data_IF_376923064214
#
_entry.id   IF_376923064214
#
_cell.length_a   1.000
_cell.length_b   1.000
_cell.length_c   1.000
_cell.angle_alpha   90.00
_cell.angle_beta   90.00
_cell.angle_gamma   90.00
#
_symmetry.space_group_name_H-M   'P 1'
#
loop_
_entity.id
_entity.type
_entity.pdbx_description
1 polymer ?
#
# COMPACT_ATOMS: atom_id res chain seq x y z
N UNK A 1 -7.52 8.10 13.26
CA UNK A 1 -7.56 9.13 14.16
C UNK A 1 -8.14 8.05 15.57
N UNK A 2 -9.35 7.82 15.36
CA UNK A 2 -10.00 6.70 16.14
C UNK A 2 -9.56 5.33 16.46
N UNK A 3 -8.92 4.75 15.51
CA UNK A 3 -8.04 3.66 15.85
C UNK A 3 -6.60 3.82 16.83
N UNK A 4 -6.35 5.02 16.74
CA UNK A 4 -5.08 5.36 17.22
C UNK A 4 -5.38 5.30 19.04
N UNK A 5 -6.73 6.46 18.61
CA UNK A 5 -6.54 6.56 19.74
C UNK A 5 -7.44 5.39 20.99
N UNK A 6 -8.33 4.30 20.62
CA UNK A 6 -8.20 3.30 21.17
C UNK A 6 -6.88 2.75 21.52
N UNK A 7 -6.12 2.11 20.65
CA UNK A 7 -5.09 1.95 21.07
C UNK A 7 -4.16 2.21 22.08
N UNK A 8 -3.71 3.61 21.95
CA UNK A 8 -3.15 4.35 22.76
C UNK A 8 -4.06 4.21 24.68
N UNK A 9 -5.15 4.76 24.26
CA UNK A 9 -6.20 4.96 25.54
C UNK A 9 -6.43 3.44 26.29
N UNK A 10 -6.47 2.34 25.54
CA UNK A 10 -6.19 0.76 26.26
C UNK A 10 -4.85 0.61 26.32
N UNK A 11 -3.61 0.86 26.33
CA UNK A 11 -2.36 0.07 26.20
C UNK A 11 -2.21 -0.80 26.09
N UNK A 12 -3.05 -0.91 24.58
CA UNK A 12 -2.89 -2.28 23.75
C UNK A 12 -1.45 -2.70 23.51
N UNK A 13 -1.57 -4.26 24.09
CA UNK A 13 0.38 -4.56 24.40
C UNK A 13 0.93 -5.13 22.36
N UNK A 14 1.91 -4.96 22.06
CA UNK A 14 2.15 -4.66 20.75
C UNK A 14 1.40 -6.60 20.35
N UNK A 15 2.17 -7.31 20.87
CA UNK A 15 1.59 -8.59 20.90
C UNK A 15 0.18 -8.78 20.19
N UNK A 16 -1.02 -8.41 20.72
CA UNK A 16 -2.25 -8.35 20.46
C UNK A 16 -2.41 -7.46 19.20
N UNK A 17 -1.73 -6.16 18.83
CA UNK A 17 -2.00 -5.34 17.62
C UNK A 17 -0.87 -6.46 16.44
N UNK A 18 0.27 -7.36 17.02
CA UNK A 18 0.61 -7.59 15.70
C UNK A 18 -0.16 -9.24 15.51
N UNK A 19 -1.06 -9.83 16.57
CA UNK A 19 -2.09 -10.61 16.45
C UNK A 19 -2.84 -10.66 15.59
N UNK A 20 -3.76 -9.11 15.63
CA UNK A 20 -4.68 -8.52 14.88
C UNK A 20 -4.69 -8.42 13.91
N UNK A 21 -3.39 -7.69 13.28
CA UNK A 21 -2.88 -7.32 11.72
C UNK A 21 -2.73 -8.67 11.31
N UNK A 22 -1.91 -9.60 11.78
CA UNK A 22 -1.84 -11.19 10.68
C UNK A 22 -3.21 -11.21 10.71
N UNK A 23 -4.21 -11.63 11.71
CA UNK A 23 -5.35 -12.09 11.68
C UNK A 23 -5.60 -11.97 10.17
N UNK A 24 -6.20 -10.21 10.54
CA UNK A 24 -6.93 -9.94 9.32
C UNK A 24 -6.27 -9.83 7.96
N UNK A 25 -5.20 -9.99 8.14
CA UNK A 25 -4.15 -10.35 6.49
C UNK A 25 -4.81 -11.76 5.93
N UNK A 26 -4.34 -12.85 7.19
CA UNK A 26 -4.92 -14.08 6.69
C UNK A 26 -6.39 -14.27 6.97
N UNK A 27 -6.98 -13.64 7.58
CA UNK A 27 -8.48 -13.71 7.06
C UNK A 27 -8.96 -12.99 5.42
N UNK A 28 -8.18 -11.91 5.01
CA UNK A 28 -8.17 -11.12 3.45
C UNK A 28 -7.88 -12.06 2.87
N UNK A 29 -7.01 -13.05 3.00
CA UNK A 29 -6.06 -13.63 1.90
C UNK A 29 -6.98 -15.22 1.66
N UNK A 30 -7.61 -15.66 3.10
CA UNK A 30 -8.58 -16.58 3.39
C UNK A 30 -10.01 -15.99 2.11
N UNK A 31 -10.59 -15.11 2.74
CA UNK A 31 -11.77 -14.87 1.33
C UNK A 31 -11.39 -14.63 0.32
N UNK A 32 -10.30 -14.41 -0.38
CA UNK A 32 -9.64 -13.64 -1.51
C UNK A 32 -9.63 -15.62 -2.02
N UNK A 33 -9.20 -16.46 -1.78
CA UNK A 33 -8.92 -17.59 -1.63
C UNK A 33 -10.24 -18.63 -2.51
N UNK A 34 -11.23 -17.94 -1.35
CA UNK A 34 -12.59 -18.83 -1.65
C UNK A 34 -13.72 -18.16 -2.24
N UNK A 35 -13.49 -16.74 -2.53
CA UNK A 35 -14.49 -15.52 -2.89
C UNK A 35 -14.32 -15.02 -4.24
N UNK A 36 -14.80 -14.99 -5.49
CA UNK A 36 -14.46 -14.12 -6.41
C UNK A 36 -15.12 -12.46 -5.84
N UNK A 37 -16.02 -12.12 -4.74
CA UNK A 37 -16.38 -10.65 -4.53
C UNK A 37 -15.56 -10.06 -4.16
N UNK A 38 -15.30 -9.33 -4.67
CA UNK A 38 -14.28 -8.35 -4.64
C UNK A 38 -14.16 -7.47 -3.03
N UNK A 39 -15.23 -7.14 -3.37
CA UNK A 39 -15.66 -6.00 -2.12
C UNK A 39 -15.73 -6.58 -0.90
N UNK A 40 -15.22 -8.08 -0.69
CA UNK A 40 -15.34 -8.80 0.48
C UNK A 40 -13.74 -8.20 1.00
N UNK A 41 -12.89 -8.55 0.58
CA UNK A 41 -11.33 -8.62 0.57
C UNK A 41 -10.54 -7.17 0.18
N UNK A 42 -11.59 -6.45 -0.65
CA UNK A 42 -11.01 -5.35 -1.17
C UNK A 42 -11.85 -4.30 0.07
N UNK A 43 -11.98 -4.25 0.96
CA UNK A 43 -12.26 -2.94 1.70
C UNK A 43 -11.37 -2.56 2.95
N UNK A 44 -11.50 -1.68 3.16
CA UNK A 44 -10.84 -0.40 4.34
C UNK A 44 -10.66 -1.41 5.34
N UNK A 45 -10.98 -2.30 6.06
CA UNK A 45 -11.01 -3.21 7.13
C UNK A 45 -10.11 -4.10 6.64
N UNK A 46 -10.04 -4.90 5.62
CA UNK A 46 -9.16 -6.00 5.12
C UNK A 46 -8.01 -5.44 4.77
N UNK A 47 -7.86 -4.53 3.72
CA UNK A 47 -6.73 -3.92 3.54
C UNK A 47 -5.52 -2.47 4.67
N UNK A 48 -6.70 -1.70 4.80
CA UNK A 48 -6.53 -0.27 5.12
C UNK A 48 -6.11 -0.78 6.84
N UNK A 49 -6.78 -1.95 7.30
CA UNK A 49 -6.19 -1.58 8.84
C UNK A 49 -5.11 -2.11 9.03
N UNK A 50 -4.95 -3.32 8.39
CA UNK A 50 -3.69 -4.36 9.01
C UNK A 50 -2.26 -3.20 8.69
N UNK A 51 -2.46 -2.05 7.27
CA UNK A 51 -1.07 -1.59 6.97
C UNK A 51 -1.28 -0.02 8.13
N UNK A 52 -1.95 0.04 8.86
CA UNK A 52 -2.30 1.25 9.87
C UNK A 52 -1.42 0.66 11.32
N UNK A 53 -1.91 -0.82 11.42
CA UNK A 53 -1.75 -1.83 13.02
C UNK A 53 0.12 -1.48 12.39
N UNK A 54 0.51 -2.07 10.94
CA UNK A 54 1.60 -2.35 10.96
C UNK A 54 2.58 -0.72 11.27
N UNK A 55 1.50 0.43 10.78
CA UNK A 55 2.65 1.85 10.99
C UNK A 55 2.72 2.20 12.90
N UNK A 56 1.37 1.43 13.28
CA UNK A 56 1.62 1.25 15.11
C UNK A 56 2.66 1.00 15.56
N UNK A 57 2.80 -0.73 15.35
CA UNK A 57 3.95 -1.32 15.46
C UNK A 57 5.09 -0.49 15.39
N UNK A 58 5.89 0.03 14.11
CA UNK A 58 7.12 0.65 13.67
C UNK A 58 7.10 1.74 14.84
N UNK A 59 5.95 2.56 15.06
CA UNK A 59 6.39 3.51 15.62
C UNK A 59 6.36 3.08 17.40
N UNK A 60 5.52 2.44 17.67
CA UNK A 60 6.46 1.63 19.18
C UNK A 60 7.16 1.08 19.73
N UNK A 61 7.74 1.17 18.35
CA UNK A 61 9.44 -0.26 18.06
C UNK A 61 10.29 0.73 17.71
N UNK A 62 9.99 1.97 17.65
CA UNK A 62 11.09 2.83 16.75
C UNK A 62 12.43 2.54 16.90
N UNK A 63 12.22 2.51 18.71
CA UNK A 63 14.14 2.98 19.36
C UNK A 63 15.13 1.20 19.01
N UNK A 64 14.00 0.30 18.95
CA UNK A 64 14.75 -0.96 18.54
C UNK A 64 15.06 -0.75 16.95
N UNK A 65 13.96 -0.26 16.25
CA UNK A 65 14.00 -0.59 14.60
C UNK A 65 15.30 0.27 14.21
N UNK A 66 16.11 1.33 14.65
CA UNK A 66 17.10 2.18 14.68
C UNK A 66 18.01 1.57 14.79
N UNK A 67 18.52 0.98 16.23
CA UNK A 67 19.64 0.51 16.18
C UNK A 67 20.04 -0.88 15.74
N UNK A 68 19.01 -1.29 14.73
CA UNK A 68 19.30 -2.17 13.26
C UNK A 68 19.96 -1.77 12.05
N UNK A 69 21.12 -2.09 11.63
CA UNK A 69 21.19 -1.54 10.22
C UNK A 69 20.47 -1.36 9.46
N UNK A 70 20.75 -0.24 8.54
CA UNK A 70 20.19 0.23 7.32
C UNK A 70 20.51 -1.08 6.00
N UNK A 71 21.24 -1.49 6.04
CA UNK A 71 21.46 -2.31 5.17
C UNK A 71 21.00 -3.84 5.25
N UNK A 72 20.37 -4.66 6.66
CA UNK A 72 19.58 -5.65 6.78
C UNK A 72 17.88 -4.95 6.19
N UNK A 73 17.62 -4.32 6.36
CA UNK A 73 16.43 -3.70 5.75
C UNK A 73 16.35 -3.45 3.97
N UNK A 74 17.83 -3.39 3.10
CA UNK A 74 17.71 -3.38 1.93
C UNK A 74 17.86 -4.73 1.50
N UNK A 75 18.59 -5.24 2.24
CA UNK A 75 18.73 -7.10 1.98
C UNK A 75 17.39 -8.05 1.99
N UNK A 76 16.36 -7.61 3.25
CA UNK A 76 15.71 -8.18 3.39
C UNK A 76 14.74 -7.89 2.28
N UNK A 77 14.39 -6.52 1.68
CA UNK A 77 13.48 -5.64 0.57
C UNK A 77 13.84 -6.50 -0.31
N UNK A 78 15.32 -7.22 -0.90
CA UNK A 78 15.45 -7.63 -1.63
C UNK A 78 14.52 -9.24 -2.13
N UNK A 79 15.20 -10.12 -0.72
CA UNK A 79 14.74 -11.16 -0.30
C UNK A 79 13.42 -11.10 -0.65
N UNK A 80 12.09 -10.50 0.18
CA UNK A 80 10.80 -10.54 -0.08
C UNK A 80 10.64 -9.89 -1.35
N UNK A 81 10.89 -9.38 -2.19
CA UNK A 81 10.62 -8.72 -3.64
C UNK A 81 10.56 -9.82 -4.21
N UNK A 82 12.08 -10.53 -4.40
CA UNK A 82 12.06 -12.09 -5.14
C UNK A 82 10.73 -13.32 -4.57
N UNK A 83 10.59 -13.15 -3.50
CA UNK A 83 10.05 -14.05 -3.00
C UNK A 83 8.51 -13.79 -3.09
N UNK A 84 8.11 -12.34 -3.09
CA UNK A 84 6.89 -11.96 -3.88
C UNK A 84 6.53 -12.43 -5.48
N UNK A 85 7.54 -12.03 -6.23
CA UNK A 85 7.48 -12.85 -7.65
C UNK A 85 7.51 -14.36 -7.79
N UNK A 86 8.43 -15.21 -7.20
CA UNK A 86 8.54 -16.29 -7.29
C UNK A 86 7.09 -16.90 -6.74
N UNK A 87 6.13 -16.42 -5.85
CA UNK A 87 4.93 -16.88 -5.56
C UNK A 87 3.91 -17.06 -6.30
N UNK A 88 3.94 -15.21 -6.81
CA UNK A 88 2.64 -15.09 -8.39
C UNK A 88 3.24 -15.64 -9.34
N UNK A 89 4.39 -16.29 -9.55
CA UNK A 89 4.65 -17.08 -10.89
C UNK A 89 4.14 -18.99 -10.07
N UNK A 90 4.18 -19.32 -9.16
CA UNK A 90 3.78 -20.52 -8.41
C UNK A 90 2.39 -20.83 -8.99
N UNK A 91 1.81 -19.46 -8.32
CA UNK A 91 0.27 -19.58 -8.25
C UNK A 91 -0.39 -19.05 -9.40
N UNK A 92 0.55 -18.72 -10.62
CA UNK A 92 -0.05 -18.29 -12.08
C UNK A 92 -0.83 -19.12 -12.60
N UNK A 93 -1.17 -19.77 -12.05
CA UNK A 93 -2.02 -21.56 -12.96
C UNK A 93 -3.23 -20.81 -12.81
N UNK A 94 -3.90 -20.70 -11.71
CA UNK A 94 -5.24 -21.09 -11.19
C UNK A 94 -6.27 -20.61 -10.36
N UNK A 95 -5.58 -19.37 -10.17
CA UNK A 95 -6.30 -17.78 -9.90
C UNK A 95 -5.57 -16.48 -9.87
N UNK A 96 -6.42 -15.32 -10.01
CA UNK A 96 -6.04 -14.01 -9.83
C UNK A 96 -5.89 -13.73 -8.47
N UNK A 97 -5.01 -14.30 -7.55
CA UNK A 97 -4.69 -13.44 -6.48
C UNK A 97 -3.86 -12.43 -6.27
N UNK A 98 -4.70 -11.35 -5.65
CA UNK A 98 -4.01 -10.33 -5.69
C UNK A 98 -2.96 -9.77 -4.85
N UNK A 99 -3.33 -10.40 -3.55
CA UNK A 99 -2.25 -10.21 -2.76
C UNK A 99 -1.62 -11.65 -2.23
N UNK A 100 -0.12 -11.73 -1.68
CA UNK A 100 0.65 -12.74 -1.63
C UNK A 100 1.17 -12.75 -0.19
N UNK A 101 1.65 -14.18 0.21
CA UNK A 101 2.17 -14.17 1.55
C UNK A 101 3.58 -13.69 1.88
N UNK A 102 4.46 -13.34 1.01
CA UNK A 102 5.16 -12.34 1.22
C UNK A 102 5.36 -11.18 0.46
N UNK A 103 4.19 -11.07 -0.45
CA UNK A 103 3.77 -9.52 0.40
C UNK A 103 3.33 -8.72 1.07
N UNK A 104 2.99 -9.42 2.15
CA UNK A 104 2.83 -8.72 3.77
C UNK A 104 4.33 -8.13 4.67
N UNK A 105 5.51 -9.56 4.63
CA UNK A 105 6.67 -8.74 4.99
C UNK A 105 7.46 -7.57 4.25
N UNK A 106 7.58 -7.92 2.88
CA UNK A 106 7.67 -6.83 1.86
C UNK A 106 7.18 -5.46 2.14
N UNK A 107 5.83 -5.26 2.57
CA UNK A 107 5.50 -4.46 2.62
C UNK A 107 5.80 -3.42 3.85
N UNK A 108 6.14 -4.39 4.89
CA UNK A 108 6.42 -3.97 6.35
C UNK A 108 7.87 -3.68 6.57
N UNK A 109 8.83 -3.91 5.40
CA UNK A 109 10.11 -3.72 5.02
C UNK A 109 10.17 -2.25 4.74
N UNK A 110 9.22 -2.47 3.55
CA UNK A 110 9.01 -0.79 2.82
C UNK A 110 8.82 0.19 4.11
N UNK A 111 7.77 -0.12 4.61
CA UNK A 111 7.71 1.32 6.05
C UNK A 111 8.72 1.42 6.74
N UNK A 112 9.36 0.27 6.98
CA UNK A 112 10.50 0.57 8.04
C UNK A 112 11.65 1.08 6.97
N UNK A 113 12.08 0.98 5.33
CA UNK A 113 12.74 1.83 5.05
C UNK A 113 12.81 3.16 5.31
N UNK A 114 10.91 3.50 4.86
CA UNK A 114 10.74 4.85 4.71
C UNK A 114 10.65 5.09 6.09
N UNK A 115 10.60 4.68 7.03
CA UNK A 115 10.60 5.43 8.28
C UNK A 115 11.84 5.49 9.06
N UNK A 116 12.74 4.83 8.54
CA UNK A 116 14.68 5.20 8.83
C UNK A 116 15.26 6.18 7.50
N UNK A 117 14.68 6.53 6.43
CA UNK A 117 14.86 7.41 5.77
C UNK A 117 14.58 8.90 6.13
N UNK A 118 14.11 8.99 6.99
CA UNK A 118 13.16 9.94 7.62
C UNK A 118 13.15 10.98 6.80
N UNK A 119 11.85 11.03 5.89
CA UNK A 119 11.67 11.65 4.28
C UNK A 119 10.86 13.02 5.15
N UNK A 120 11.63 13.72 4.87
CA UNK A 120 10.95 14.99 5.29
C UNK A 120 9.60 15.33 4.69
N UNK A 121 9.01 15.83 5.32
CA UNK A 121 7.39 16.57 5.63
C UNK A 121 7.40 17.21 4.37
N UNK A 122 8.07 17.95 4.02
CA UNK A 122 8.23 18.92 3.05
C UNK A 122 8.38 18.51 1.35
N UNK A 123 8.93 16.91 1.15
CA UNK A 123 9.58 16.43 0.41
C UNK A 123 8.34 16.31 -0.91
N UNK A 124 8.71 16.13 -1.72
CA UNK A 124 7.62 16.08 -2.68
C UNK A 124 6.88 14.60 -2.69
N UNK A 125 7.58 14.08 -2.54
CA UNK A 125 6.93 12.25 -2.12
C UNK A 125 5.81 12.23 -1.07
N UNK A 126 6.42 13.45 0.07
CA UNK A 126 5.39 13.12 0.76
C UNK A 126 4.20 14.28 1.01
N UNK A 127 4.21 15.03 -0.09
CA UNK A 127 2.99 16.08 -0.82
C UNK A 127 2.24 14.96 -1.47
N UNK A 128 2.81 13.90 -2.58
CA UNK A 128 2.32 13.24 -3.36
C UNK A 128 1.39 12.37 -2.12
N UNK A 129 2.10 11.72 -1.10
CA UNK A 129 1.18 10.91 -0.34
C UNK A 129 0.26 11.46 0.53
N UNK A 130 0.52 12.61 0.50
CA UNK A 130 -0.52 13.78 1.76
C UNK A 130 -1.87 14.21 0.96
N UNK A 131 -1.18 14.50 -0.28
CA UNK A 131 -2.12 15.46 -0.48
C UNK A 131 -3.26 15.06 -2.01
N UNK A 132 -2.47 13.69 -2.81
CA UNK A 132 -3.01 13.41 -4.24
C UNK A 132 -3.14 11.72 -3.95
N UNK A 133 -2.51 10.92 -3.18
CA UNK A 133 -2.72 9.64 -3.17
C UNK A 133 -4.41 9.25 -3.15
N UNK A 134 -5.50 10.57 -2.18
CA UNK A 134 -6.70 10.01 -2.34
C UNK A 134 -7.17 9.88 -3.92
N UNK A 135 -6.81 11.24 -4.12
CA UNK A 135 -7.59 11.70 -5.79
C UNK A 135 -6.89 10.34 -6.86
N UNK A 136 -5.40 10.20 -6.87
CA UNK A 136 -4.96 8.86 -7.72
C UNK A 136 -5.64 7.52 -7.53
N UNK A 137 -6.05 7.21 -5.98
CA UNK A 137 -6.57 6.26 -5.64
C UNK A 137 -7.86 5.94 -6.40
N UNK A 138 -9.03 7.04 -6.34
CA UNK A 138 -10.05 7.13 -6.76
C UNK A 138 -9.66 6.95 -8.47
N UNK A 139 -8.99 7.75 -8.98
CA UNK A 139 -9.34 7.79 -10.49
C UNK A 139 -8.29 6.61 -11.37
N UNK A 140 -7.61 6.39 -10.68
CA UNK A 140 -6.15 5.45 -12.04
C UNK A 140 -7.21 4.47 -12.39
N UNK A 141 -8.09 3.67 -11.79
CA UNK A 141 -8.99 2.88 -12.50
C UNK A 141 -9.80 2.94 -13.92
N UNK A 142 -10.03 4.20 -13.57
CA UNK A 142 -10.83 5.18 -15.04
C UNK A 142 -9.67 4.87 -15.98
N UNK A 143 -8.71 5.77 -15.15
CA UNK A 143 -7.40 5.78 -16.55
C UNK A 143 -7.32 4.72 -16.77
N UNK A 144 -7.12 3.22 -16.21
CA UNK A 144 -7.08 1.88 -16.64
C UNK A 144 -7.58 1.29 -17.98
N UNK A 145 -9.02 1.70 -17.14
CA UNK A 145 -10.11 1.56 -18.20
C UNK A 145 -10.20 1.89 -19.97
N UNK A 146 -10.12 3.64 -19.81
CA UNK A 146 -9.66 4.28 -20.68
C UNK A 146 -8.21 3.80 -21.49
N UNK A 147 -7.26 3.83 -20.83
CA UNK A 147 -5.99 2.63 -21.38
C UNK A 147 -6.34 1.38 -21.87
N UNK A 148 -6.72 0.59 -21.18
CA UNK A 148 -7.11 -0.38 -22.10
C UNK A 148 -7.96 -0.45 -23.26
N UNK A 149 -8.84 0.64 -23.12
CA UNK A 149 -9.76 0.28 -24.47
C UNK A 149 -9.00 1.00 -25.47
N UNK A 150 -7.87 2.00 -25.43
CA UNK A 150 -7.01 2.57 -26.82
C UNK A 150 -5.79 1.88 -27.01
N UNK A 151 -5.07 1.62 -25.69
CA UNK A 151 -3.70 1.21 -26.24
C UNK A 151 -3.27 -0.70 -26.26
N UNK A 152 -4.50 -0.88 -25.64
CA UNK A 152 -4.57 -2.83 -25.66
C UNK A 152 -3.67 -3.02 -27.51
N UNK A 153 -3.73 -2.48 -28.39
CA UNK A 153 -2.98 -2.98 -29.78
C UNK A 153 -1.49 -2.91 -29.44
N UNK A 154 -0.96 -1.95 -28.44
CA UNK A 154 0.56 -1.97 -28.28
C UNK A 154 0.96 -2.89 -27.34
N UNK A 155 2.02 -4.01 -27.47
CA UNK A 155 2.03 -5.64 -26.69
C UNK A 155 2.93 -4.56 -25.24
N UNK A 156 3.07 -3.49 -25.10
CA UNK A 156 3.45 -2.84 -24.15
C UNK A 156 3.24 -3.15 -22.63
N UNK A 157 2.59 -4.23 -22.28
CA UNK A 157 2.07 -4.54 -20.69
C UNK A 157 3.01 -4.09 -19.56
N UNK A 158 4.26 -3.41 -19.98
CA UNK A 158 4.85 -3.03 -18.58
C UNK A 158 4.93 -1.85 -18.11
N UNK A 159 4.42 -0.91 -19.61
CA UNK A 159 5.09 0.46 -19.75
C UNK A 159 3.70 0.63 -19.06
N UNK A 160 2.08 0.46 -19.50
CA UNK A 160 1.16 0.37 -19.10
C UNK A 160 0.71 1.27 -17.79
N UNK A 161 1.47 0.68 -16.49
CA UNK A 161 1.59 0.85 -14.56
C UNK A 161 2.20 2.26 -14.91
N UNK A 162 3.22 2.81 -15.62
CA UNK A 162 3.84 3.87 -14.88
C UNK A 162 3.14 5.28 -16.02
N UNK A 163 2.42 4.86 -16.82
CA UNK A 163 1.22 5.71 -17.86
C UNK A 163 0.67 6.36 -16.91
N UNK A 164 0.03 4.71 -16.51
CA UNK A 164 -1.08 5.18 -15.59
C UNK A 164 -1.28 6.22 -13.93
N UNK A 165 0.28 5.60 -13.70
CA UNK A 165 0.39 6.45 -12.96
C UNK A 165 0.98 8.25 -13.03
N UNK A 166 1.21 8.44 -14.02
CA UNK A 166 1.80 9.68 -14.97
C UNK A 166 0.45 10.43 -15.08
N UNK A 167 -0.59 9.45 -15.07
CA UNK A 167 -1.30 10.00 -15.87
C UNK A 167 -2.99 10.68 -14.78
N UNK A 168 -2.57 9.56 -13.52
CA UNK A 168 -3.09 10.17 -12.15
C UNK A 168 -2.78 10.83 -11.78
N UNK A 169 -1.64 11.36 -11.45
CA UNK A 169 -0.85 12.29 -10.82
C UNK A 169 -1.30 13.38 -11.79
N UNK A 170 -1.10 13.60 -12.91
CA UNK A 170 -1.66 15.09 -13.51
C UNK A 170 -2.99 15.31 -13.37
N UNK A 171 -3.72 14.11 -13.30
CA UNK A 171 -5.33 14.66 -13.05
C UNK A 171 -5.44 14.95 -11.79
N UNK A 172 -4.72 14.32 -10.77
CA UNK A 172 -4.69 15.13 -9.14
C UNK A 172 -4.56 16.21 -8.74
N UNK A 173 -3.11 16.71 -9.67
CA UNK A 173 -2.67 18.03 -9.93
C UNK A 173 -3.72 18.68 -10.09
N UNK A 174 -4.17 18.46 -11.38
CA UNK A 174 -5.37 19.53 -12.20
C UNK A 174 -6.55 19.79 -11.42
N UNK A 175 -7.35 18.75 -10.60
CA UNK A 175 -8.23 18.78 -9.93
C UNK A 175 -7.82 19.52 -8.59
N UNK A 176 -6.99 19.33 -7.99
CA UNK A 176 -6.64 20.25 -6.67
C UNK A 176 -6.44 21.92 -7.43
N UNK A 177 -5.61 22.23 -8.23
CA UNK A 177 -5.85 23.36 -8.97
C UNK A 177 -6.95 24.07 -9.21
N UNK A 178 -7.49 23.28 -9.95
CA UNK A 178 -9.13 23.97 -9.96
C UNK A 178 -9.98 23.72 -8.47
N UNK A 179 -10.12 23.15 -7.79
CA UNK A 179 -10.60 23.07 -6.60
C UNK A 179 -10.14 24.21 -5.53
N UNK A 180 -8.58 24.71 -5.87
CA UNK A 180 -8.25 26.08 -5.12
C UNK A 180 -8.54 26.89 -5.41
N UNK A 181 -8.98 26.99 -6.90
CA UNK A 181 -8.86 28.23 -7.29
C UNK A 181 -10.70 28.57 -7.49
N UNK A 182 -11.43 27.67 -7.21
CA UNK A 182 -13.13 27.71 -6.98
C UNK A 182 -13.11 28.05 -5.26
N UNK A 183 -12.24 27.36 -4.71
CA UNK A 183 -12.49 27.70 -3.34
C UNK A 183 -11.99 29.41 -2.90
N UNK A 184 -11.50 30.22 -3.97
CA UNK A 184 -11.23 31.26 -3.50
C UNK A 184 -11.96 32.49 -3.99
N UNK A 185 -13.00 31.57 -4.70
CA UNK A 185 -14.22 32.87 -5.04
C UNK A 185 -15.70 32.70 -4.64
#
# INVERSE_FOLDING_TARGET
YIFVNIITRYNIKNKYIFLLCVFILYLSLFINLFTYRTFLYRNWLMTGVPYFLIGILIWKNKDFIKKINFNNFIILFIVFLFLSEIEKFLFFKDNFMETYIFTFPFCIIIFIIFFKLNIKNNSILATFGKKYSFIIYIVHPWIIHIINEYLLYYKFEFIIPIIVLLCSIIFAMIFDYIRTKISTH
#
